data_IF_113200140229
#
_entry.id   IF_113200140229
#
_cell.length_a   1.000
_cell.length_b   1.000
_cell.length_c   1.000
_cell.angle_alpha   90.00
_cell.angle_beta   90.00
_cell.angle_gamma   90.00
#
_symmetry.space_group_name_H-M   'P 1'
#
loop_
_entity.id
_entity.type
_entity.pdbx_description
1 polymer ?
#
# COMPACT_ATOMS: atom_id res chain seq x y z
N UNK A 1 -27.82 15.15 -4.16
CA UNK A 1 -26.78 14.78 -3.39
C UNK A 1 -25.80 13.53 -4.13
N UNK A 2 -24.20 13.88 -4.74
CA UNK A 2 -24.01 13.78 -5.71
C UNK A 2 -23.29 11.92 -4.90
N UNK A 3 -24.03 10.55 -5.47
CA UNK A 3 -23.86 9.24 -4.71
C UNK A 3 -22.10 9.29 -4.10
N UNK A 4 -21.19 9.60 -4.85
CA UNK A 4 -19.76 9.48 -4.65
C UNK A 4 -19.52 9.94 -3.41
N UNK A 5 -19.49 11.27 -3.03
CA UNK A 5 -19.21 12.15 -1.85
C UNK A 5 -19.58 10.99 -0.53
N UNK A 6 -20.92 10.70 -0.58
CA UNK A 6 -21.60 10.03 0.19
C UNK A 6 -20.60 8.77 0.63
N UNK A 7 -20.10 7.73 -0.57
CA UNK A 7 -19.46 6.55 -0.43
C UNK A 7 -17.66 6.92 -0.20
N UNK A 8 -17.41 8.13 -0.47
CA UNK A 8 -16.04 8.73 0.31
C UNK A 8 -16.13 8.65 1.52
N UNK A 9 -17.00 9.39 1.87
CA UNK A 9 -17.11 9.45 3.19
C UNK A 9 -17.53 8.50 4.27
N UNK A 10 -18.33 7.71 3.64
CA UNK A 10 -18.40 6.66 4.30
C UNK A 10 -17.56 5.41 4.51
N UNK A 11 -16.30 5.24 3.23
CA UNK A 11 -15.44 4.51 3.07
C UNK A 11 -14.71 4.64 3.89
N UNK A 12 -14.17 6.26 3.97
CA UNK A 12 -13.11 6.84 4.75
C UNK A 12 -13.25 6.54 6.48
N UNK A 13 -14.86 6.84 6.68
CA UNK A 13 -15.52 6.44 8.42
C UNK A 13 -15.45 4.98 8.71
N UNK A 14 -15.47 4.27 7.61
CA UNK A 14 -15.30 2.63 8.15
C UNK A 14 -13.81 2.54 7.97
N UNK A 15 -12.66 2.75 7.35
CA UNK A 15 -11.50 2.55 7.37
C UNK A 15 -10.82 3.09 8.85
N UNK A 16 -11.46 4.33 9.13
CA UNK A 16 -10.43 5.03 10.19
C UNK A 16 -11.08 4.35 11.64
N UNK A 17 -12.69 3.77 11.49
CA UNK A 17 -13.05 3.38 12.42
C UNK A 17 -12.26 1.81 13.05
N UNK A 18 -12.05 0.77 11.59
CA UNK A 18 -11.21 -0.32 11.48
C UNK A 18 -10.12 -0.32 12.43
N UNK A 19 -9.26 0.94 11.51
CA UNK A 19 -7.60 0.85 12.07
C UNK A 19 -7.82 1.16 13.68
N UNK A 20 -9.11 2.42 13.69
CA UNK A 20 -9.02 2.90 15.55
C UNK A 20 -9.15 1.74 16.00
N UNK A 21 -9.73 0.36 15.82
CA UNK A 21 -10.03 -1.23 16.59
C UNK A 21 -8.95 -2.04 16.58
N UNK A 22 -8.01 -2.18 15.52
CA UNK A 22 -7.28 -3.16 15.10
C UNK A 22 -5.54 -2.35 16.12
N UNK A 23 -5.55 -0.76 15.91
CA UNK A 23 -4.59 -0.14 16.43
C UNK A 23 -4.37 0.39 17.86
N UNK A 24 -5.51 0.92 18.04
CA UNK A 24 -5.75 2.32 19.84
C UNK A 24 -5.11 3.23 19.17
N UNK A 25 -4.36 3.80 20.35
CA UNK A 25 -3.61 5.12 20.37
C UNK A 25 -2.54 5.11 19.55
N UNK A 26 -1.69 4.21 19.01
CA UNK A 26 -0.93 3.93 17.97
C UNK A 26 -1.42 4.47 16.52
N UNK A 27 -2.66 4.73 16.55
CA UNK A 27 -2.84 5.39 15.11
C UNK A 27 -2.24 6.95 15.33
N UNK A 28 -2.22 7.28 15.86
CA UNK A 28 -1.58 8.81 16.29
C UNK A 28 -0.33 9.02 15.09
N UNK A 29 0.71 7.85 15.42
CA UNK A 29 1.70 7.95 14.58
C UNK A 29 1.47 7.62 13.21
N UNK A 30 0.32 6.74 12.51
CA UNK A 30 0.35 6.97 11.38
C UNK A 30 -0.85 8.06 10.55
N UNK A 31 -1.02 9.06 11.75
CA UNK A 31 -2.00 10.30 11.73
C UNK A 31 -0.77 11.46 10.80
N UNK A 32 0.55 11.12 12.08
CA UNK A 32 1.43 12.34 11.68
C UNK A 32 2.08 12.16 10.54
N UNK A 33 1.93 10.77 9.96
CA UNK A 33 3.15 10.25 8.55
C UNK A 33 2.10 10.61 7.48
N UNK A 34 0.74 11.24 7.60
CA UNK A 34 -0.52 11.40 6.42
C UNK A 34 -0.21 12.81 6.94
N UNK A 35 -0.56 13.25 7.67
CA UNK A 35 -0.34 15.06 7.55
C UNK A 35 0.84 14.76 7.15
N UNK A 36 1.93 14.63 7.18
CA UNK A 36 3.93 15.70 6.97
C UNK A 36 3.29 14.82 5.45
N UNK A 37 2.92 13.88 4.73
CA UNK A 37 2.90 13.72 3.57
C UNK A 37 1.91 14.53 2.31
N UNK A 38 0.73 15.26 3.11
CA UNK A 38 -0.10 15.82 2.84
C UNK A 38 0.50 17.36 2.40
N UNK A 39 1.48 17.87 3.86
CA UNK A 39 1.95 19.11 3.74
C UNK A 39 3.01 18.71 2.70
N UNK A 40 4.10 18.02 2.28
CA UNK A 40 4.68 17.97 1.20
C UNK A 40 4.21 17.65 -0.41
N UNK A 41 3.53 17.41 -0.58
CA UNK A 41 2.69 17.28 -1.49
C UNK A 41 1.46 18.90 -1.83
N UNK A 42 1.27 19.54 -0.64
CA UNK A 42 1.19 20.92 -0.89
C UNK A 42 2.02 21.82 -1.25
N UNK A 43 3.25 21.93 -0.32
CA UNK A 43 4.32 22.67 -0.68
C UNK A 43 5.39 22.39 -1.48
N UNK A 44 5.38 21.18 -1.95
CA UNK A 44 6.59 20.85 -3.06
C UNK A 44 5.78 20.72 -4.62
N UNK A 45 5.77 21.60 -5.52
CA UNK A 45 5.63 21.55 -6.85
C UNK A 45 6.64 21.35 -7.84
N UNK A 46 7.37 20.30 -7.13
CA UNK A 46 8.61 20.51 -8.22
C UNK A 46 8.83 18.86 -8.13
N UNK A 47 9.44 18.48 -9.96
CA UNK A 47 9.76 17.37 -10.13
C UNK A 47 10.60 16.31 -9.52
N UNK A 48 11.14 16.72 -8.22
CA UNK A 48 11.66 15.82 -7.12
C UNK A 48 10.50 15.85 -5.86
N UNK A 49 8.78 15.98 -6.22
CA UNK A 49 8.14 15.55 -5.09
C UNK A 49 7.89 14.11 -4.64
N UNK A 50 8.08 13.56 -5.87
CA UNK A 50 7.92 12.20 -5.17
C UNK A 50 9.38 11.14 -4.68
N UNK A 51 10.45 12.07 -4.68
CA UNK A 51 11.48 11.52 -4.28
C UNK A 51 11.76 11.92 -2.88
N UNK A 52 11.49 13.10 -2.49
CA UNK A 52 11.13 14.06 -1.26
C UNK A 52 10.32 13.24 -0.44
N UNK A 53 9.21 12.73 -0.72
CA UNK A 53 8.07 12.07 -0.22
C UNK A 53 8.43 11.05 0.25
N UNK A 54 9.00 10.22 -0.46
CA UNK A 54 10.11 8.77 -0.58
C UNK A 54 10.78 8.67 0.36
N UNK A 55 11.46 9.44 0.48
CA UNK A 55 12.94 10.15 1.50
C UNK A 55 12.51 10.09 2.95
N UNK A 56 11.23 11.08 3.08
CA UNK A 56 10.86 11.19 4.00
C UNK A 56 10.07 10.61 4.83
N UNK A 57 9.24 9.72 4.16
CA UNK A 57 8.34 8.44 4.84
C UNK A 57 9.60 7.06 5.11
N UNK A 58 10.39 7.56 4.13
CA UNK A 58 11.56 6.10 4.60
C UNK A 58 12.54 6.73 6.25
N UNK A 59 12.66 7.94 6.15
CA UNK A 59 13.43 8.26 7.19
C UNK A 59 11.78 8.39 8.44
N UNK A 60 11.59 8.25 8.32
CA UNK A 60 9.85 8.56 9.15
C UNK A 60 10.19 7.10 9.97
N UNK A 61 10.37 6.44 8.91
CA UNK A 61 9.66 4.85 9.49
C UNK A 61 11.24 4.25 10.12
N UNK A 62 12.26 4.58 9.65
CA UNK A 62 13.59 4.41 10.54
C UNK A 62 13.62 5.23 11.95
N UNK A 63 13.11 6.13 11.96
CA UNK A 63 12.91 7.20 13.35
C UNK A 63 12.13 5.94 14.13
N UNK A 64 11.20 5.57 13.66
CA UNK A 64 9.56 4.72 14.23
C UNK A 64 10.46 3.56 14.59
N UNK A 65 11.38 3.42 14.14
CA UNK A 65 12.26 1.63 14.49
C UNK A 65 13.65 2.15 15.66
N UNK A 66 14.07 2.83 15.50
CA UNK A 66 14.48 3.30 16.59
C UNK A 66 14.63 4.02 17.80
N UNK A 67 13.14 4.54 18.01
CA UNK A 67 12.34 4.94 19.26
C UNK A 67 11.99 4.03 19.82
N UNK A 68 12.29 2.86 19.43
CA UNK A 68 11.96 1.45 20.74
C UNK A 68 13.35 1.96 21.52
N UNK A 69 14.60 1.52 21.09
CA UNK A 69 15.60 1.90 21.49
C UNK A 69 15.65 2.51 22.64
N UNK A 70 14.65 4.01 22.02
CA UNK A 70 14.68 5.56 23.25
C UNK A 70 13.65 4.82 24.43
N UNK A 71 12.94 3.47 24.80
CA UNK A 71 12.26 3.70 25.84
C UNK A 71 10.90 3.90 25.13
N UNK A 72 10.12 4.12 23.85
CA UNK A 72 8.79 3.44 23.58
C UNK A 72 8.70 2.26 23.42
N UNK A 73 7.02 1.99 23.91
CA UNK A 73 6.38 0.32 23.54
C UNK A 73 6.63 0.15 22.64
N UNK A 74 7.35 -1.20 21.98
CA UNK A 74 7.59 -1.95 21.03
C UNK A 74 6.30 -1.67 19.75
N UNK A 75 5.87 -0.65 18.45
CA UNK A 75 5.14 -1.34 17.74
C UNK A 75 4.82 -3.36 17.44
N UNK A 76 3.82 -3.12 17.96
CA UNK A 76 3.22 -4.66 18.01
C UNK A 76 3.15 -5.37 16.55
N UNK A 77 3.46 -6.21 16.27
CA UNK A 77 3.55 -7.01 14.99
C UNK A 77 2.58 -6.26 14.09
N UNK A 78 1.04 -6.42 14.53
CA UNK A 78 -0.21 -6.13 13.63
C UNK A 78 0.12 -4.61 13.53
N UNK A 79 0.24 -3.65 14.02
CA UNK A 79 0.30 -1.77 14.04
C UNK A 79 1.63 -1.04 13.14
N UNK A 80 2.53 -2.10 13.16
CA UNK A 80 4.15 -2.42 11.98
C UNK A 80 3.76 -2.31 10.77
N UNK A 81 2.60 -3.67 10.99
CA UNK A 81 2.22 -4.19 9.48
C UNK A 81 1.49 -3.16 8.53
N UNK A 82 0.12 -2.76 9.51
CA UNK A 82 -0.59 -1.14 9.12
C UNK A 82 0.28 -0.27 8.51
N UNK A 83 1.43 0.40 9.14
CA UNK A 83 2.20 1.43 9.18
C UNK A 83 2.61 1.08 8.09
N UNK A 84 3.30 0.11 7.75
CA UNK A 84 4.00 -0.20 6.24
C UNK A 84 3.38 -0.05 4.77
N UNK A 85 1.74 -0.56 4.87
CA UNK A 85 0.93 -0.58 4.54
C UNK A 85 0.51 1.15 4.00
N UNK A 86 0.40 1.83 4.95
CA UNK A 86 -0.18 3.26 4.62
C UNK A 86 1.02 3.96 4.11
N UNK A 87 2.08 3.89 4.61
CA UNK A 87 3.69 4.26 3.86
C UNK A 87 3.81 3.87 2.50
N UNK A 88 3.61 2.85 1.94
CA UNK A 88 3.68 2.44 0.95
C UNK A 88 2.44 3.31 -0.08
N UNK A 89 1.32 3.19 0.53
CA UNK A 89 -0.14 4.11 0.28
C UNK A 89 0.10 5.55 -0.32
N UNK A 90 0.72 5.48 0.51
CA UNK A 90 1.30 7.42 0.64
C UNK A 90 2.60 7.65 -0.29
N UNK A 91 3.49 6.81 -0.12
CA UNK A 91 4.69 7.13 -1.41
C UNK A 91 3.84 6.57 -2.67
N UNK A 92 3.45 5.52 -3.34
CA UNK A 92 2.69 5.56 -4.53
C UNK A 92 1.70 6.39 -5.03
N UNK A 93 0.83 7.13 -4.07
CA UNK A 93 0.41 8.24 -4.03
C UNK A 93 1.09 9.51 -4.60
N UNK A 94 2.03 9.53 -3.90
CA UNK A 94 3.06 10.58 -4.98
C UNK A 94 3.66 10.47 -5.69
N UNK A 95 3.99 9.37 -6.33
CA UNK A 95 4.42 8.68 -7.78
C UNK A 95 3.14 9.28 -8.63
N UNK A 96 1.89 8.47 -8.01
CA UNK A 96 0.93 8.77 -9.33
C UNK A 96 0.23 10.64 -8.85
N UNK A 97 0.69 11.48 -8.47
CA UNK A 97 0.29 12.85 -8.20
C UNK A 97 1.56 13.62 -9.29
N UNK A 98 3.03 13.17 -8.87
CA UNK A 98 4.03 13.45 -9.70
C UNK A 98 3.79 13.22 -11.37
N UNK A 99 3.47 11.94 -11.74
CA UNK A 99 3.14 11.40 -12.82
C UNK A 99 1.76 12.52 -13.54
N UNK A 100 1.07 12.52 -12.74
CA UNK A 100 0.22 13.61 -13.32
C UNK A 100 0.50 15.14 -13.50
N UNK A 101 1.58 15.55 -12.82
CA UNK A 101 2.19 16.91 -13.27
C UNK A 101 3.05 17.12 -14.46
N UNK A 102 3.35 15.96 -14.58
CA UNK A 102 4.15 15.50 -15.73
C UNK A 102 3.50 15.87 -16.92
N UNK A 103 2.05 14.93 -16.61
CA UNK A 103 1.63 15.43 -18.26
C UNK A 103 1.23 17.29 -18.41
N UNK A 104 1.37 17.90 -17.89
CA UNK A 104 1.20 19.20 -18.79
C UNK A 104 2.31 19.84 -19.31
N UNK A 105 3.77 18.86 -18.93
CA UNK A 105 4.92 19.31 -19.31
C UNK A 105 5.07 18.30 -21.02
N UNK A 106 4.33 17.02 -21.02
CA UNK A 106 4.57 16.65 -22.08
C UNK A 106 3.15 15.80 -22.82
N UNK A 107 3.00 16.91 -24.21
CA UNK A 107 2.16 16.62 -24.93
C UNK A 107 1.89 14.88 -25.36
N UNK A 108 0.84 14.17 -24.15
CA UNK A 108 0.93 12.67 -23.96
C UNK A 108 -1.14 12.80 -24.85
N UNK A 109 -0.79 11.23 -25.44
CA UNK A 109 -2.17 11.44 -26.34
C UNK A 109 -2.91 10.80 -25.13
N UNK A 110 -4.06 11.81 -25.14
CA UNK A 110 -5.68 11.59 -24.12
C UNK A 110 -6.22 9.96 -24.20
N UNK A 111 -5.71 9.29 -25.39
CA UNK A 111 -6.53 7.57 -25.40
C UNK A 111 -6.06 7.13 -24.92
N UNK A 112 -4.51 7.02 -24.18
CA UNK A 112 -4.12 5.73 -23.84
C UNK A 112 -3.28 5.69 -22.43
N UNK A 113 -3.48 7.35 -21.80
CA UNK A 113 -2.65 7.37 -20.79
C UNK A 113 -3.79 8.08 -19.69
N UNK A 114 -4.58 7.41 -18.74
CA UNK A 114 -5.91 8.32 -17.86
C UNK A 114 -5.42 8.18 -16.84
N UNK A 115 -5.10 9.84 -16.67
CA UNK A 115 -4.17 10.72 -15.69
C UNK A 115 -5.27 11.08 -14.78
N UNK A 116 -4.77 11.13 -13.71
CA UNK A 116 -5.66 11.54 -12.28
C UNK A 116 -5.82 12.86 -12.12
N UNK A 117 -6.95 13.31 -11.86
CA UNK A 117 -6.82 14.70 -10.91
C UNK A 117 -6.42 15.00 -9.57
N UNK A 118 -5.43 16.49 -9.86
CA UNK A 118 -4.73 16.29 -8.64
C UNK A 118 -5.48 16.50 -7.26
N UNK A 119 -5.18 15.56 -6.21
CA UNK A 119 -6.08 15.69 -4.97
C UNK A 119 -5.84 16.94 -4.06
N UNK A 120 -7.17 16.86 -3.60
CA UNK A 120 -7.31 17.98 -2.55
C UNK A 120 -6.71 17.40 -1.14
N UNK A 121 -6.50 18.12 -0.46
CA UNK A 121 -5.69 17.49 1.10
C UNK A 121 -6.68 16.67 2.08
N UNK A 122 -8.09 16.98 1.45
CA UNK A 122 -9.40 16.27 2.01
C UNK A 122 -9.14 14.68 1.44
N UNK A 123 -9.66 14.37 -0.05
CA UNK A 123 -9.29 13.54 -0.75
C UNK A 123 -8.25 12.47 -0.47
N UNK A 124 -7.12 12.90 -0.43
CA UNK A 124 -5.90 12.66 0.27
C UNK A 124 -5.95 11.69 1.52
N UNK A 125 -6.77 12.62 2.60
CA UNK A 125 -7.14 11.46 3.87
C UNK A 125 -8.05 10.62 3.76
N UNK A 126 -9.18 10.94 2.86
CA UNK A 126 -10.15 9.69 2.64
C UNK A 126 -9.53 8.77 1.99
N UNK A 127 -8.57 8.73 1.24
CA UNK A 127 -8.38 7.87 0.39
C UNK A 127 -7.40 6.82 1.20
N UNK A 128 -6.39 7.59 2.02
CA UNK A 128 -5.45 6.84 2.77
C UNK A 128 -5.72 6.25 3.80
N UNK A 129 -7.03 6.50 4.65
CA UNK A 129 -7.83 5.58 5.06
C UNK A 129 -9.10 5.03 4.69
N UNK A 130 -9.19 4.86 3.33
CA UNK A 130 -10.18 4.28 2.82
C UNK A 130 -9.99 2.96 3.03
N UNK A 131 -11.39 1.91 3.46
CA UNK A 131 -11.38 0.40 3.95
C UNK A 131 -10.99 -0.70 3.15
N UNK A 132 -11.24 -0.59 1.56
CA UNK A 132 -10.56 -1.77 0.77
C UNK A 132 -9.56 -1.78 0.33
N UNK A 133 -8.11 -0.54 0.57
CA UNK A 133 -7.28 -0.14 0.07
C UNK A 133 -6.34 -0.57 1.40
N UNK A 134 -6.88 -0.60 2.72
CA UNK A 134 -6.09 -1.43 4.07
C UNK A 134 -6.32 -2.48 4.28
N UNK A 135 -7.56 -3.26 3.71
CA UNK A 135 -7.35 -4.60 4.43
C UNK A 135 -8.35 -5.70 3.23
N UNK A 136 -8.55 -5.01 2.55
CA UNK A 136 -8.88 -6.32 1.27
C UNK A 136 -8.31 -6.76 -0.08
N UNK A 137 -7.19 -6.65 0.47
CA UNK A 137 -6.24 -7.16 -0.52
C UNK A 137 -5.59 -6.14 -1.75
N UNK A 138 -4.81 -6.34 -2.73
CA UNK A 138 -4.08 -6.00 -3.92
C UNK A 138 -4.05 -4.57 -3.70
N UNK A 139 -2.99 -3.51 -3.81
CA UNK A 139 -2.55 -2.50 -3.95
C UNK A 139 -3.61 -1.50 -4.71
N UNK A 140 -4.13 -0.46 -3.86
CA UNK A 140 -5.24 0.38 -4.21
C UNK A 140 -4.93 1.53 -4.22
N UNK A 141 -4.88 1.46 -5.89
CA UNK A 141 -4.04 3.31 -6.31
C UNK A 141 -5.38 3.92 -6.20
N UNK A 142 -4.47 5.56 -6.57
CA UNK A 142 -5.71 6.65 -6.28
C UNK A 142 -6.34 6.66 -7.69
N UNK A 143 -6.10 6.26 -8.51
CA UNK A 143 -6.73 6.70 -9.48
C UNK A 143 -8.09 5.29 -9.66
N UNK A 144 -7.67 4.51 -9.38
CA UNK A 144 -8.60 3.23 -8.66
C UNK A 144 -10.22 3.84 -8.11
N UNK A 145 -9.47 4.92 -7.16
CA UNK A 145 -10.26 5.37 -5.81
C UNK A 145 -11.44 5.83 -6.98
N UNK A 146 -10.31 7.52 -7.48
CA UNK A 146 -11.07 7.92 -8.05
C UNK A 146 -12.35 7.55 -9.02
N UNK A 147 -11.97 6.63 -10.00
CA UNK A 147 -12.80 5.75 -10.76
C UNK A 147 -14.01 5.36 -10.26
N UNK A 148 -13.91 4.57 -8.34
CA UNK A 148 -15.27 4.18 -8.29
C UNK A 148 -15.65 5.31 -7.25
N UNK A 149 -15.00 6.58 -7.06
CA UNK A 149 -15.91 7.64 -6.80
C UNK A 149 -16.97 8.75 -7.74
N UNK A 150 -16.46 8.30 -8.60
CA UNK A 150 -16.78 9.53 -10.09
C UNK A 150 -17.87 8.96 -11.10
N UNK A 151 -17.79 7.32 -11.21
CA UNK A 151 -18.68 6.40 -11.51
C UNK A 151 -19.81 6.25 -10.83
N UNK A 152 -21.04 6.59 -11.35
CA UNK A 152 -22.42 6.15 -10.46
C UNK A 152 -22.60 4.35 -11.16
N UNK A 153 -22.42 4.29 -12.16
CA UNK A 153 -22.77 2.67 -12.72
C UNK A 153 -21.61 1.70 -12.36
N UNK A 154 -21.02 1.83 -11.53
CA UNK A 154 -19.83 0.68 -11.05
C UNK A 154 -20.24 -0.70 -11.40
N UNK A 155 -21.68 -0.93 -10.46
CA UNK A 155 -22.39 -2.25 -10.98
C UNK A 155 -22.80 -2.82 -12.00
N UNK A 156 -22.77 -2.18 -13.45
CA UNK A 156 -23.19 -2.41 -14.57
C UNK A 156 -21.87 -2.53 -15.27
N UNK A 157 -20.35 -2.95 -14.93
CA UNK A 157 -19.19 -2.83 -15.64
C UNK A 157 -18.94 -4.01 -15.68
N UNK A 158 -19.29 -4.89 -16.64
CA UNK A 158 -18.95 -6.28 -17.02
C UNK A 158 -17.31 -6.74 -17.04
N UNK A 159 -17.49 -7.08 -15.30
CA UNK A 159 -15.82 -7.88 -15.33
C UNK A 159 -15.75 -9.40 -15.17
N UNK A 160 -16.69 -9.84 -15.98
CA UNK A 160 -17.00 -11.44 -16.01
C UNK A 160 -15.39 -11.71 -16.76
N UNK A 161 -15.10 -11.11 -17.88
CA UNK A 161 -14.55 -11.50 -18.37
C UNK A 161 -12.74 -11.22 -18.12
N UNK A 162 -12.64 -10.44 -17.08
CA UNK A 162 -11.21 -10.34 -16.37
C UNK A 162 -11.06 -11.39 -15.41
N UNK A 163 -12.63 -11.54 -14.59
CA UNK A 163 -12.67 -12.67 -13.43
C UNK A 163 -12.29 -14.20 -14.57
N UNK A 164 -12.75 -14.03 -15.61
CA UNK A 164 -12.96 -15.93 -16.14
C UNK A 164 -11.37 -16.08 -16.57
N UNK A 165 -10.43 -14.68 -17.00
CA UNK A 165 -9.02 -14.67 -17.27
C UNK A 165 -8.03 -15.33 -15.84
N UNK A 166 -8.42 -14.37 -15.12
CA UNK A 166 -7.71 -14.82 -13.41
C UNK A 166 -8.46 -15.96 -13.02
N UNK A 167 -9.10 -16.71 -13.16
CA UNK A 167 -9.55 -18.02 -12.53
C UNK A 167 -8.82 -18.68 -13.48
N UNK A 168 -9.13 -18.77 -14.99
CA UNK A 168 -7.65 -19.58 -15.97
C UNK A 168 -6.56 -20.15 -15.09
N UNK A 169 -5.58 -18.57 -15.11
CA UNK A 169 -4.40 -18.90 -14.29
C UNK A 169 -4.53 -19.09 -13.13
N UNK A 170 -5.05 -19.22 -12.43
CA UNK A 170 -5.35 -20.11 -11.12
C UNK A 170 -5.25 -21.41 -10.89
N UNK A 171 -6.48 -21.98 -12.12
CA UNK A 171 -6.36 -23.38 -12.13
C UNK A 171 -5.28 -23.58 -12.73
N UNK A 172 -4.39 -23.38 -13.00
CA UNK A 172 -2.97 -24.09 -13.85
C UNK A 172 -2.05 -23.91 -12.92
N UNK A 173 -2.08 -22.52 -11.99
CA UNK A 173 -0.59 -21.95 -11.14
C UNK A 173 -1.20 -23.04 -9.39
N UNK A 174 -2.60 -22.91 -9.15
CA UNK A 174 -2.55 -24.14 -8.51
C UNK A 174 -1.98 -25.35 -8.24
N UNK A 175 -2.23 -26.17 -9.42
CA UNK A 175 -1.26 -27.72 -9.63
C UNK A 175 -0.08 -27.46 -9.68
N UNK A 176 0.65 -26.37 -10.29
CA UNK A 176 2.29 -26.31 -9.85
C UNK A 176 2.73 -25.44 -8.96
N UNK A 177 2.44 -25.20 -8.02
CA UNK A 177 2.14 -24.85 -6.56
C UNK A 177 2.00 -26.25 -5.67
N UNK A 178 1.38 -27.12 -5.93
CA UNK A 178 1.38 -28.14 -5.32
C UNK A 178 2.22 -29.21 -5.59
N UNK A 179 2.66 -29.39 -6.72
CA UNK A 179 3.65 -29.96 -8.01
C UNK A 179 5.14 -29.75 -6.95
N UNK A 180 4.76 -27.99 -6.82
CA UNK A 180 6.44 -27.41 -6.30
C UNK A 180 6.53 -27.96 -4.68
N UNK A 181 5.27 -28.07 -4.17
CA UNK A 181 5.91 -28.24 -2.55
C UNK A 181 5.80 -29.92 -2.42
N UNK A 182 5.25 -30.39 -2.97
CA UNK A 182 5.72 -31.43 -3.28
C UNK A 182 7.56 -31.94 -3.68
N UNK A 183 7.61 -31.67 -4.60
CA UNK A 183 8.94 -31.22 -5.14
C UNK A 183 10.38 -31.36 -4.15
N UNK A 184 9.27 -29.89 -3.44
CA UNK A 184 10.14 -29.30 -2.45
C UNK A 184 9.71 -29.06 -1.01
N UNK A 185 9.65 -30.31 -0.27
CA UNK A 185 8.85 -30.34 0.96
C UNK A 185 9.78 -29.24 2.13
N UNK A 186 8.94 -27.77 2.17
CA UNK A 186 9.72 -26.94 3.19
C UNK A 186 10.00 -27.72 4.31
N UNK A 187 10.29 -28.75 4.78
CA UNK A 187 10.65 -29.33 6.11
C UNK A 187 12.31 -29.53 5.28
N UNK A 188 12.54 -30.26 3.89
CA UNK A 188 13.85 -30.75 3.61
C UNK A 188 14.66 -29.36 3.71
N UNK A 189 14.02 -28.46 3.39
CA UNK A 189 14.85 -27.12 3.46
C UNK A 189 15.54 -26.54 4.50
N UNK A 190 14.48 -26.60 5.56
CA UNK A 190 14.63 -26.31 7.08
C UNK A 190 15.87 -27.30 7.49
N UNK A 191 15.69 -28.81 7.44
CA UNK A 191 16.82 -29.26 7.92
C UNK A 191 18.48 -29.35 7.03
N UNK A 192 18.04 -29.25 5.52
CA UNK A 192 19.51 -29.35 4.41
C UNK A 192 20.14 -27.65 5.23
N UNK A 193 19.74 -26.80 5.79
CA UNK A 193 19.82 -25.27 6.16
C UNK A 193 20.19 -25.42 7.89
N UNK A 194 19.76 -26.43 8.50
CA UNK A 194 20.36 -26.82 10.15
C UNK A 194 21.48 -27.77 9.89
N UNK A 195 21.93 -28.80 9.17
CA UNK A 195 22.58 -29.47 8.50
C UNK A 195 23.69 -28.24 8.47
N UNK A 196 23.80 -27.51 7.81
CA UNK A 196 24.29 -26.80 6.70
C UNK A 196 25.36 -25.84 7.73
N UNK A 197 24.29 -25.24 8.79
CA UNK A 197 24.93 -24.82 9.73
C UNK A 197 25.36 -24.97 10.67
N UNK A 198 25.20 -26.10 11.21
CA UNK A 198 26.14 -27.23 11.98
C UNK A 198 27.53 -27.42 11.64
N UNK A 199 27.21 -27.83 10.24
CA UNK A 199 28.67 -28.10 9.58
C UNK A 199 29.64 -26.84 9.59
N UNK A 200 28.68 -25.67 9.51
CA UNK A 200 29.86 -24.42 9.59
C UNK A 200 30.54 -24.48 10.84
N UNK A 201 29.67 -24.74 12.11
CA UNK A 201 30.12 -24.48 13.34
C UNK A 201 31.35 -25.40 13.50
N UNK A 202 30.97 -26.82 13.28
CA UNK A 202 32.22 -27.45 13.39
C UNK A 202 33.19 -27.22 12.74
N UNK A 203 33.50 -26.57 12.19
CA UNK A 203 34.98 -25.55 11.39
C UNK A 203 35.12 -24.97 11.79
N UNK A 204 34.45 -24.25 12.31
CA UNK A 204 34.83 -22.73 13.12
C UNK A 204 35.81 -23.17 14.46
N UNK A 205 35.46 -24.17 15.26
CA UNK A 205 35.93 -24.43 16.72
C UNK A 205 37.42 -25.52 16.71
N UNK A 206 38.04 -25.44 15.04
CA UNK A 206 39.06 -25.76 15.02
C UNK A 206 40.29 -25.34 14.28
#
# INVERSE_FOLDING_TARGET
>A
VRWGIVREICGGLIGVSLIYYFIGWKLLYSFLIVILNIIINSTMKNRYLPLASFIITFVYLGFLRIIHLIGFPALVSHSNAVQLIMTLRLVGLSFEIADSRRKDEMKFDPDRTRFIEEPSWWQTFLYSYNFPGLFTGPYYTYAMYRDVIDNDDIMEISVWKHIKWRLYHFVWSLPAFLLLLYAFPLEVCYIILFIGLRKRYSQADR
#
